data_IF_479671557460
#
_entry.id   IF_479671557460
#
_cell.length_a   1.000
_cell.length_b   1.000
_cell.length_c   1.000
_cell.angle_alpha   90.00
_cell.angle_beta   90.00
_cell.angle_gamma   90.00
#
_symmetry.space_group_name_H-M   'P 1'
#
loop_
_entity.id
_entity.type
_entity.pdbx_description
1 polymer ?
#
# COMPACT_ATOMS: atom_id res chain seq x y z
N UNK A 1 12.43 -19.07 15.25
CA UNK A 1 11.50 -18.78 15.75
C UNK A 1 11.06 -19.45 16.71
N UNK A 2 10.23 -19.18 17.88
CA UNK A 2 9.65 -20.21 19.01
C UNK A 2 8.43 -20.84 18.61
N UNK A 3 8.81 -22.21 17.74
CA UNK A 3 7.40 -22.87 17.26
C UNK A 3 5.83 -23.04 17.84
N UNK A 4 6.28 -22.98 19.29
CA UNK A 4 5.39 -23.32 20.59
C UNK A 4 4.28 -21.99 20.30
N UNK A 5 4.95 -20.84 20.42
CA UNK A 5 4.26 -19.53 20.20
C UNK A 5 3.44 -19.71 19.15
N UNK A 6 4.15 -19.78 17.90
CA UNK A 6 3.35 -20.36 16.74
C UNK A 6 2.01 -20.94 16.59
N UNK A 7 2.20 -22.82 17.18
CA UNK A 7 0.92 -23.50 17.36
C UNK A 7 0.11 -23.35 18.49
N UNK A 8 -0.04 -21.73 19.08
CA UNK A 8 -0.60 -21.48 20.60
C UNK A 8 -1.48 -20.24 20.05
N UNK A 9 -1.14 -19.74 18.84
CA UNK A 9 -1.47 -18.73 17.97
C UNK A 9 -3.15 -19.67 17.41
N UNK A 10 -4.00 -19.46 18.27
CA UNK A 10 -5.50 -19.33 17.04
C UNK A 10 -5.58 -18.09 16.75
N UNK A 11 -6.03 -18.34 15.00
CA UNK A 11 -6.45 -16.88 14.76
C UNK A 11 -7.90 -17.28 14.96
N UNK A 12 -8.67 -15.97 15.44
CA UNK A 12 -10.50 -16.42 15.90
C UNK A 12 -11.29 -16.17 15.46
N UNK A 13 -10.59 -15.58 13.50
CA UNK A 13 -11.14 -15.11 12.52
C UNK A 13 -11.48 -16.15 11.41
N UNK A 14 -13.06 -16.34 10.78
CA UNK A 14 -12.71 -17.03 9.95
C UNK A 14 -11.57 -17.04 8.61
N UNK A 15 -11.03 -18.04 8.02
CA UNK A 15 -10.58 -17.27 6.44
C UNK A 15 -11.37 -17.15 5.34
N UNK A 16 -11.41 -16.13 5.39
CA UNK A 16 -12.16 -15.34 3.77
C UNK A 16 -10.91 -15.45 2.83
N UNK A 17 -11.61 -15.56 1.62
CA UNK A 17 -10.63 -15.49 0.37
C UNK A 17 -11.59 -15.90 -0.59
N UNK A 18 -11.41 -14.91 -1.80
CA UNK A 18 -12.67 -14.11 -2.76
C UNK A 18 -12.72 -15.29 -3.84
N UNK A 19 -14.06 -15.69 -4.07
CA UNK A 19 -13.97 -16.99 -4.79
C UNK A 19 -13.20 -17.56 -6.06
N UNK A 20 -12.96 -15.76 -6.89
CA UNK A 20 -12.15 -15.26 -8.26
C UNK A 20 -10.45 -15.82 -7.73
N UNK A 21 -9.73 -16.06 -6.45
CA UNK A 21 -8.53 -15.94 -6.44
C UNK A 21 -7.89 -16.87 -7.23
N UNK A 22 -8.35 -17.73 -7.76
CA UNK A 22 -7.72 -18.87 -8.67
C UNK A 22 -7.69 -18.17 -10.20
N UNK A 23 -9.22 -17.61 -9.92
CA UNK A 23 -8.90 -17.26 -11.70
C UNK A 23 -8.79 -15.68 -12.23
N UNK A 24 -8.20 -15.12 -10.77
CA UNK A 24 -6.83 -13.68 -11.50
C UNK A 24 -5.41 -14.24 -11.73
N UNK A 25 -4.98 -15.35 -11.49
CA UNK A 25 -3.58 -15.51 -11.89
C UNK A 25 -3.54 -15.69 -13.17
N UNK A 26 -4.28 -16.11 -14.11
CA UNK A 26 -3.72 -16.33 -15.48
C UNK A 26 -3.89 -14.89 -16.23
N UNK A 27 -4.86 -13.59 -15.85
CA UNK A 27 -4.67 -12.56 -16.62
C UNK A 27 -3.83 -12.10 -15.37
N UNK A 28 -2.93 -12.25 -14.78
CA UNK A 28 -1.75 -12.08 -14.18
C UNK A 28 -0.74 -12.30 -14.87
N UNK A 29 -0.70 -13.59 -15.08
CA UNK A 29 0.91 -14.65 -16.16
C UNK A 29 0.85 -14.04 -17.26
N UNK A 30 -0.29 -14.04 -17.78
CA UNK A 30 -0.26 -13.79 -19.18
C UNK A 30 -0.24 -12.52 -19.95
N UNK A 31 -1.11 -12.00 -19.25
CA UNK A 31 -1.67 -10.46 -19.93
C UNK A 31 -0.65 -9.84 -19.06
N UNK A 32 -0.54 -9.73 -17.90
CA UNK A 32 0.29 -8.19 -17.23
C UNK A 32 1.57 -8.64 -17.02
N UNK A 33 1.97 -9.88 -16.90
CA UNK A 33 3.63 -10.33 -16.78
C UNK A 33 4.07 -10.70 -18.15
N UNK A 34 3.62 -11.37 -19.21
CA UNK A 34 3.96 -11.56 -20.01
C UNK A 34 3.91 -10.81 -21.28
N UNK A 35 3.05 -9.81 -21.34
CA UNK A 35 2.50 -8.84 -21.85
C UNK A 35 2.70 -7.75 -21.40
N UNK A 36 2.06 -6.92 -20.65
CA UNK A 36 2.32 -5.65 -20.18
C UNK A 36 3.58 -4.71 -19.62
N UNK A 37 4.03 -6.15 -19.11
CA UNK A 37 6.02 -5.40 -18.39
C UNK A 37 6.61 -6.84 -19.11
N UNK A 38 6.49 -7.07 -20.40
CA UNK A 38 7.12 -7.84 -21.63
C UNK A 38 8.85 -6.47 -21.42
N UNK A 39 9.50 -6.93 -21.29
CA UNK A 39 11.03 -6.04 -21.51
C UNK A 39 11.23 -5.31 -20.55
N UNK A 40 9.91 -4.65 -19.98
CA UNK A 40 10.05 -3.59 -18.63
C UNK A 40 10.61 -4.14 -17.37
N UNK A 41 10.20 -5.69 -17.25
CA UNK A 41 10.90 -6.37 -15.90
C UNK A 41 11.80 -7.07 -15.84
N UNK A 42 13.09 -7.67 -15.38
CA UNK A 42 14.12 -8.35 -15.55
C UNK A 42 12.82 -9.58 -15.39
N UNK A 43 13.34 -10.48 -15.98
CA UNK A 43 12.68 -12.14 -16.39
C UNK A 43 13.26 -12.85 -14.87
N UNK A 44 13.78 -12.77 -13.96
CA UNK A 44 14.06 -13.44 -12.70
C UNK A 44 12.90 -12.68 -11.75
N UNK A 45 12.93 -11.49 -12.04
CA UNK A 45 11.32 -10.77 -11.34
C UNK A 45 10.11 -11.53 -11.72
N UNK A 46 10.08 -11.22 -12.85
CA UNK A 46 8.57 -11.89 -13.66
C UNK A 46 8.42 -12.97 -13.17
N UNK A 47 9.49 -13.78 -13.37
CA UNK A 47 9.22 -15.52 -12.59
C UNK A 47 8.96 -15.59 -11.29
N UNK A 48 9.63 -15.12 -10.65
CA UNK A 48 9.27 -14.99 -8.52
C UNK A 48 7.70 -14.24 -8.56
N UNK A 49 7.37 -13.20 -9.28
CA UNK A 49 5.75 -12.35 -9.36
C UNK A 49 4.43 -13.90 -9.52
N UNK A 50 5.19 -14.83 -10.66
CA UNK A 50 4.25 -15.87 -10.99
C UNK A 50 4.39 -17.01 -9.77
N UNK A 51 5.88 -17.43 -9.44
CA UNK A 51 6.22 -18.30 -8.44
C UNK A 51 4.95 -17.76 -7.44
N UNK A 52 5.32 -16.77 -6.39
CA UNK A 52 4.47 -16.26 -5.46
C UNK A 52 3.37 -15.90 -5.44
N UNK A 53 2.61 -16.17 -6.88
CA UNK A 53 1.13 -15.68 -6.89
C UNK A 53 0.63 -14.49 -6.63
N UNK A 54 1.40 -13.42 -6.42
CA UNK A 54 1.02 -12.77 -5.42
C UNK A 54 -0.21 -11.97 -5.77
N UNK A 55 -0.93 -12.10 -6.56
CA UNK A 55 -2.17 -11.31 -6.87
C UNK A 55 -3.28 -12.24 -6.74
N UNK A 56 -2.62 -13.67 -5.60
CA UNK A 56 -3.62 -13.95 -4.51
C UNK A 56 -3.95 -13.26 -3.61
N UNK A 57 -2.88 -12.42 -3.31
CA UNK A 57 -2.83 -11.66 -1.86
C UNK A 57 -4.19 -10.45 -1.65
N UNK A 58 -4.58 -9.70 -2.59
CA UNK A 58 -5.78 -8.64 -3.24
C UNK A 58 -7.43 -9.40 -2.77
N UNK A 59 -7.57 -11.39 -3.49
CA UNK A 59 -7.90 -12.16 -2.53
C UNK A 59 -8.44 -12.26 -1.34
N UNK A 60 -7.19 -12.18 -0.68
CA UNK A 60 -7.61 -12.14 0.92
C UNK A 60 -8.06 -10.98 1.80
N UNK A 61 -7.26 -9.57 1.14
CA UNK A 61 -7.68 -8.74 1.92
C UNK A 61 -9.16 -8.13 1.46
N UNK A 62 -9.56 -8.40 0.14
CA UNK A 62 -11.01 -8.25 -0.33
C UNK A 62 -11.67 -9.20 -0.53
N UNK A 63 -11.90 -10.25 0.64
CA UNK A 63 -12.89 -11.43 -0.03
C UNK A 63 -14.44 -11.47 -0.53
N UNK A 64 -15.08 -10.30 -0.47
CA UNK A 64 -16.30 -9.61 -1.36
C UNK A 64 -16.45 -8.43 -2.12
N UNK A 65 -15.14 -8.81 -2.22
CA UNK A 65 -14.83 -8.08 -3.86
C UNK A 65 -15.63 -8.28 -4.99
N UNK A 66 -16.46 -7.50 -5.93
CA UNK A 66 -16.79 -8.48 -7.51
C UNK A 66 -15.39 -8.19 -8.57
N UNK A 67 -15.50 -9.28 -8.98
CA UNK A 67 -14.41 -9.41 -10.36
C UNK A 67 -13.83 -8.23 -11.08
N UNK A 68 -14.96 -7.41 -10.93
CA UNK A 68 -14.65 -5.96 -11.77
C UNK A 68 -13.49 -5.06 -10.85
N UNK A 69 -13.61 -5.40 -9.41
CA UNK A 69 -13.30 -4.55 -8.52
C UNK A 69 -11.93 -5.11 -7.99
N UNK A 70 -11.83 -6.86 -8.10
CA UNK A 70 -10.98 -7.33 -7.62
C UNK A 70 -9.72 -7.31 -8.96
N UNK A 71 -9.65 -7.07 -10.19
CA UNK A 71 -8.91 -7.10 -10.94
C UNK A 71 -8.05 -5.82 -10.97
N UNK A 72 -7.92 -4.80 -11.04
CA UNK A 72 -7.58 -3.68 -10.75
C UNK A 72 -6.57 -3.15 -9.06
N UNK A 73 -7.15 -4.16 -8.14
CA UNK A 73 -6.97 -4.43 -6.91
C UNK A 73 -5.26 -5.50 -7.43
N UNK A 74 -5.44 -6.69 -7.81
CA UNK A 74 -4.97 -7.45 -7.69
C UNK A 74 -3.57 -6.86 -9.29
N UNK A 75 -4.18 -6.27 -9.94
CA UNK A 75 -3.00 -5.56 -11.18
C UNK A 75 -2.16 -4.44 -10.22
N UNK A 76 -2.67 -3.81 -9.15
CA UNK A 76 -2.01 -2.61 -8.13
C UNK A 76 -0.57 -3.58 -7.30
N UNK A 77 -0.73 -4.64 -7.16
CA UNK A 77 0.36 -5.13 -6.29
C UNK A 77 1.40 -5.73 -6.80
N UNK A 78 1.47 -5.40 -8.62
CA UNK A 78 2.57 -5.55 -9.18
C UNK A 78 3.60 -4.79 -9.13
N UNK A 79 3.05 -3.45 -9.11
CA UNK A 79 4.10 -2.18 -8.73
C UNK A 79 5.09 -1.94 -7.57
N UNK A 80 4.33 -2.68 -5.80
CA UNK A 80 4.58 -2.69 -4.73
C UNK A 80 6.30 -3.67 -4.71
N UNK A 81 5.84 -5.15 -5.53
CA UNK A 81 6.85 -5.84 -5.44
C UNK A 81 7.80 -5.25 -6.47
N UNK A 82 7.72 -5.14 -7.42
CA UNK A 82 8.59 -4.40 -8.02
C UNK A 82 9.71 -3.64 -7.70
N UNK A 83 8.92 -2.32 -7.44
CA UNK A 83 9.64 -1.72 -6.55
C UNK A 83 10.50 -1.86 -5.20
N UNK A 84 9.66 -3.09 -4.58
CA UNK A 84 10.78 -3.68 -3.34
C UNK A 84 12.39 -4.04 -4.18
N UNK A 85 12.01 -5.14 -4.99
CA UNK A 85 13.11 -5.56 -5.19
C UNK A 85 14.14 -4.20 -6.49
N UNK A 86 13.68 -3.60 -6.69
CA UNK A 86 14.42 -2.82 -7.33
C UNK A 86 14.89 -1.66 -5.86
N UNK A 87 14.30 -1.00 -5.02
CA UNK A 87 14.72 -0.70 -3.66
C UNK A 87 15.94 -1.22 -2.95
N UNK A 88 15.93 -2.42 -3.23
CA UNK A 88 17.37 -2.97 -2.09
C UNK A 88 18.67 -2.59 -3.22
N UNK A 89 18.55 -2.52 -4.66
CA UNK A 89 19.36 -2.47 -5.30
C UNK A 89 19.93 -0.47 -5.47
N UNK A 90 18.88 0.34 -5.09
CA UNK A 90 18.86 1.88 -5.23
C UNK A 90 19.97 2.86 -4.51
N UNK A 91 20.13 3.38 -4.41
CA UNK A 91 20.42 4.83 -4.06
C UNK A 91 19.48 5.67 -2.89
N UNK A 92 19.19 6.29 -2.29
CA UNK A 92 17.86 6.94 -1.52
C UNK A 92 17.89 8.33 -2.06
N UNK A 93 18.20 9.04 -3.48
CA UNK A 93 18.23 9.82 -4.50
C UNK A 93 17.57 8.73 -5.42
N UNK A 94 17.87 8.04 -6.00
CA UNK A 94 16.87 7.22 -6.71
C UNK A 94 15.72 6.91 -6.33
N UNK A 95 16.13 6.26 -5.20
CA UNK A 95 14.13 5.82 -4.35
C UNK A 95 13.29 7.24 -4.12
N UNK A 96 13.61 8.34 -4.07
CA UNK A 96 13.32 9.60 -4.03
C UNK A 96 12.88 10.20 -5.09
N UNK A 97 13.17 9.56 -6.53
CA UNK A 97 12.78 10.14 -7.59
C UNK A 97 11.89 9.25 -7.93
N UNK A 98 12.24 8.22 -7.84
CA UNK A 98 11.15 6.84 -8.19
C UNK A 98 9.56 7.42 -7.83
N UNK A 99 9.43 7.51 -6.33
CA UNK A 99 8.37 8.10 -5.28
C UNK A 99 8.02 9.08 -5.92
N UNK A 100 8.57 10.15 -6.04
CA UNK A 100 7.74 11.37 -6.41
C UNK A 100 7.16 11.08 -8.02
N UNK A 101 7.73 10.68 -9.40
CA UNK A 101 7.55 10.39 -10.45
C UNK A 101 6.16 9.74 -10.26
N UNK A 102 5.93 8.50 -9.82
CA UNK A 102 5.01 7.43 -9.16
C UNK A 102 3.93 8.25 -8.46
N UNK A 103 4.39 8.93 -7.97
CA UNK A 103 3.22 9.71 -7.00
C UNK A 103 2.32 11.04 -8.11
N UNK A 104 3.24 11.43 -8.60
CA UNK A 104 2.67 12.04 -9.83
C UNK A 104 2.09 11.36 -11.24
N UNK A 105 2.45 10.32 -11.42
CA UNK A 105 1.73 9.20 -12.27
C UNK A 105 0.19 9.15 -11.78
N UNK A 106 0.29 9.08 -10.42
CA UNK A 106 -0.85 8.65 -9.56
C UNK A 106 -1.90 9.96 -9.44
N UNK A 107 -1.41 11.20 -9.33
CA UNK A 107 -2.05 12.40 -9.42
C UNK A 107 -2.63 12.79 -10.96
N UNK A 108 -1.95 11.81 -12.02
CA UNK A 108 -1.97 12.50 -13.21
C UNK A 108 -1.38 13.23 -13.67
N UNK A 109 -0.51 14.01 -12.72
CA UNK A 109 0.21 14.95 -13.30
C UNK A 109 1.25 15.12 -14.49
N UNK A 110 2.25 13.88 -14.43
CA UNK A 110 2.30 13.46 -15.57
C UNK A 110 1.63 12.26 -16.24
N UNK A 111 2.33 11.72 -17.72
CA UNK A 111 2.21 10.97 -18.41
C UNK A 111 2.66 9.23 -17.67
N UNK A 112 2.81 8.65 -18.00
CA UNK A 112 4.12 7.35 -17.87
C UNK A 112 5.23 7.37 -18.45
N UNK A 113 5.09 8.08 -19.74
CA UNK A 113 6.61 8.34 -20.43
C UNK A 113 7.18 9.66 -20.19
N UNK A 114 7.06 10.44 -19.39
CA UNK A 114 7.10 11.81 -18.55
C UNK A 114 8.00 11.36 -17.37
N UNK A 115 7.26 10.91 -16.53
CA UNK A 115 7.84 9.87 -15.66
C UNK A 115 9.36 8.95 -15.50
N UNK A 116 9.58 8.55 -16.44
CA UNK A 116 10.63 7.29 -16.62
C UNK A 116 10.52 6.58 -15.20
N UNK A 117 9.57 5.82 -14.96
CA UNK A 117 9.48 4.91 -14.42
C UNK A 117 8.15 4.22 -15.15
N UNK A 118 9.36 2.64 -14.87
CA UNK A 118 9.09 1.59 -15.36
C UNK A 118 8.10 0.65 -15.26
N UNK A 119 7.05 1.12 -14.49
CA UNK A 119 5.76 0.37 -14.38
C UNK A 119 4.75 1.67 -14.41
N UNK A 120 4.93 2.49 -15.25
CA UNK A 120 3.92 3.94 -15.09
C UNK A 120 3.07 3.85 -15.93
N UNK A 121 2.84 2.89 -17.14
CA UNK A 121 1.66 2.71 -17.71
C UNK A 121 0.65 1.40 -16.74
N UNK A 122 1.52 1.32 -15.97
CA UNK A 122 0.96 0.15 -15.05
C UNK A 122 -0.07 1.20 -14.27
N UNK A 123 0.70 2.04 -13.10
CA UNK A 123 -0.11 2.75 -12.77
C UNK A 123 -0.83 3.54 -13.25
N UNK A 124 -0.59 4.50 -14.44
CA UNK A 124 -1.57 5.18 -15.06
C UNK A 124 -3.32 4.21 -15.38
N UNK A 125 -3.05 3.17 -15.88
CA UNK A 125 -4.23 1.94 -16.18
C UNK A 125 -4.82 2.02 -14.93
N UNK A 126 -3.95 1.44 -13.58
CA UNK A 126 -4.81 0.93 -12.46
C UNK A 126 -5.52 2.47 -12.06
N UNK A 127 -4.71 3.61 -11.76
CA UNK A 127 -5.63 4.67 -11.70
C UNK A 127 -6.75 5.11 -12.60
N UNK A 128 -6.54 4.64 -13.35
CA UNK A 128 -7.94 4.69 -14.13
C UNK A 128 -9.14 4.20 -14.11
N UNK A 129 -9.22 2.67 -13.65
CA UNK A 129 -9.83 1.31 -13.13
C UNK A 129 -10.42 1.57 -11.91
N UNK A 130 -9.74 2.19 -10.81
CA UNK A 130 -9.76 2.62 -9.67
C UNK A 130 -10.52 3.79 -9.05
N UNK A 131 -10.18 4.82 -10.06
CA UNK A 131 -11.01 5.48 -10.03
C UNK A 131 -12.41 5.59 -10.01
N UNK A 132 -12.91 4.77 -10.90
CA UNK A 132 -14.01 4.71 -11.58
C UNK A 132 -15.41 3.81 -10.47
N UNK A 133 -14.35 3.64 -9.20
CA UNK A 133 -14.96 2.79 -7.90
C UNK A 133 -14.85 4.27 -6.90
N UNK A 134 -14.16 4.78 -6.69
CA UNK A 134 -13.65 5.95 -5.99
C UNK A 134 -14.99 7.15 -6.29
N UNK A 135 -15.79 7.43 -5.46
CA UNK A 135 -16.97 8.28 -5.36
C UNK A 135 -15.98 9.92 -5.20
N UNK A 136 -16.68 10.58 -6.41
CA UNK A 136 -16.47 12.32 -6.61
C UNK A 136 -15.96 12.65 -5.50
N UNK A 137 -16.49 12.84 -4.09
CA UNK A 137 -16.23 13.76 -3.04
C UNK A 137 -15.33 13.31 -2.23
N UNK A 138 -14.75 11.76 -2.53
CA UNK A 138 -13.59 11.17 -2.07
C UNK A 138 -12.12 11.07 -2.81
N UNK A 139 -12.46 11.20 -4.08
CA UNK A 139 -11.18 12.05 -4.71
C UNK A 139 -10.43 13.17 -4.53
N UNK A 140 -9.40 13.11 -4.01
CA UNK A 140 -8.65 14.09 -4.12
C UNK A 140 -8.32 15.10 -5.09
N UNK A 141 -8.23 16.32 -5.02
CA UNK A 141 -8.04 17.17 -6.63
C UNK A 141 -6.59 17.37 -6.31
N UNK A 142 -6.31 17.20 -7.79
CA UNK A 142 -4.71 17.39 -8.27
C UNK A 142 -4.36 18.71 -7.71
N UNK A 143 -3.63 19.11 -5.82
CA UNK A 143 -3.02 19.97 -6.30
C UNK A 143 -2.18 19.76 -6.55
N UNK A 144 -1.23 21.09 -6.59
CA UNK A 144 0.23 20.78 -6.79
C UNK A 144 0.55 20.63 -5.57
N UNK A 145 1.96 19.70 -5.30
CA UNK A 145 2.44 19.99 -4.13
C UNK A 145 3.71 20.54 -3.61
N UNK A 146 3.89 21.05 -3.03
CA UNK A 146 5.27 21.99 -2.27
C UNK A 146 5.99 20.67 -2.31
N UNK A 147 7.75 21.10 -2.94
CA UNK A 147 8.94 20.15 -3.16
C UNK A 147 8.98 19.22 -1.65
N UNK A 148 9.15 18.14 -1.84
CA UNK A 148 9.71 17.47 -0.52
C UNK A 148 10.46 17.92 0.23
N UNK A 149 11.48 18.59 -0.22
CA UNK A 149 12.44 19.41 0.64
C UNK A 149 11.31 20.33 1.86
N UNK A 150 10.32 20.74 1.85
CA UNK A 150 9.62 21.16 2.83
C UNK A 150 8.99 20.37 3.79
N UNK A 151 9.09 19.20 3.91
CA UNK A 151 8.92 18.16 5.11
C UNK A 151 9.40 17.64 6.10
N UNK A 152 10.62 18.22 6.05
CA UNK A 152 11.80 18.67 7.52
C UNK A 152 11.48 19.53 7.98
N UNK A 153 10.43 19.34 8.67
CA UNK A 153 10.31 19.71 9.87
C UNK A 153 11.18 19.78 11.20
N UNK A 154 12.10 20.71 11.67
CA UNK A 154 12.59 20.22 12.62
C UNK A 154 12.30 19.56 13.60
N UNK A 155 12.48 19.09 14.70
CA UNK A 155 11.36 18.34 15.82
C UNK A 155 11.96 19.06 16.92
N UNK A 156 10.91 20.11 17.02
CA UNK A 156 11.14 21.11 17.95
C UNK A 156 11.44 20.66 19.82
N UNK A 157 12.46 20.90 19.77
CA UNK A 157 12.98 20.56 21.61
C UNK A 157 12.01 21.19 22.43
N UNK A 158 10.89 20.40 23.09
CA UNK A 158 10.04 21.00 24.03
C UNK A 158 10.64 20.93 25.15
N UNK A 159 11.24 22.21 25.08
CA UNK A 159 11.39 23.11 26.37
C UNK A 159 10.28 22.89 26.89
N UNK A 160 10.32 21.81 28.81
CA UNK A 160 9.29 21.83 29.43
C UNK A 160 9.62 22.94 30.52
N UNK A 161 9.04 24.11 30.37
CA UNK A 161 8.70 25.00 31.92
C UNK A 161 7.80 23.97 32.50
N UNK A 162 7.75 23.65 33.39
CA UNK A 162 6.24 23.73 33.97
C UNK A 162 6.34 24.58 35.10
N UNK A 163 5.65 25.08 35.25
CA UNK A 163 4.44 25.86 36.34
C UNK A 163 3.62 25.15 37.47
N UNK A 164 4.29 24.90 39.00
CA UNK A 164 3.47 24.49 39.73
C UNK A 164 2.51 24.58 40.03
N UNK A 165 1.57 23.97 40.41
CA UNK A 165 0.12 24.10 40.50
C UNK A 165 -0.17 24.19 42.10
N UNK A 166 -0.66 24.49 43.28
CA UNK A 166 -1.04 24.13 43.99
C UNK A 166 -1.43 23.07 44.87
N UNK A 167 -1.36 22.72 45.94
CA UNK A 167 -2.01 21.30 46.40
C UNK A 167 -3.70 22.00 47.36
N UNK A 168 -4.98 21.06 45.87
CA UNK A 168 -5.72 20.65 46.81
C UNK A 168 -6.35 19.51 47.16
N UNK A 169 -6.78 19.25 48.56
CA UNK A 169 -7.08 17.87 49.41
C UNK A 169 -8.24 17.14 48.50
N UNK A 170 -8.52 15.79 48.71
CA UNK A 170 -8.72 14.68 48.44
C UNK A 170 -10.39 14.41 48.30
N UNK A 171 -11.34 14.45 47.33
CA UNK A 171 -12.78 13.80 47.66
C UNK A 171 -13.09 12.26 46.98
N UNK A 172 -13.47 12.04 47.63
CA UNK A 172 -13.53 10.35 47.59
C UNK A 172 -14.78 9.87 46.47
N UNK A 173 -15.18 9.34 45.56
CA UNK A 173 -16.03 8.08 45.36
C UNK A 173 -15.82 7.50 43.90
N UNK A 174 -15.66 5.89 44.43
CA UNK A 174 -15.47 5.58 43.27
C UNK A 174 -16.96 4.60 43.47
N UNK A 175 -17.35 4.41 42.20
CA UNK A 175 -18.62 3.11 42.73
C UNK A 175 -17.94 1.83 42.94
N UNK A 176 -18.83 0.85 43.18
CA UNK A 176 -18.18 -0.67 43.31
C UNK A 176 -18.33 -1.28 42.07
N UNK A 177 -17.46 -2.33 41.21
CA UNK A 177 -17.77 -3.13 40.00
C UNK A 177 -19.07 -4.28 40.49
N UNK A 178 -19.92 -4.60 39.58
CA UNK A 178 -20.64 -5.42 39.54
C UNK A 178 -19.54 -6.64 39.56
N UNK A 179 -19.65 -8.28 40.31
CA UNK A 179 -19.40 -9.34 40.14
C UNK A 179 -20.85 -10.31 39.36
N UNK A 180 -20.22 -10.71 38.06
CA UNK A 180 -21.37 -12.09 37.60
C UNK A 180 -20.07 -12.88 36.81
#
# INVERSE_FOLDING_TARGET
MDTQLVKRSRYPFPTLVNEYASAIQEPTDRHWIDDDCRGLVASDIADGFKRSRTTYTPACFFPMATWERLLPLARVTLSPFHQDNIYERATPEQVRRICESTIAIDRGQHTPDEAGVILGGLIAVVRCKVRRFVPERRRRPSTPQRPVSQLSRPRRAATSATPRRPASTPSSRWPPRPTS
#
